data_IF_294592345367
#
_entry.id   IF_294592345367
#
_cell.length_a   1.000
_cell.length_b   1.000
_cell.length_c   1.000
_cell.angle_alpha   90.00
_cell.angle_beta   90.00
_cell.angle_gamma   90.00
#
_symmetry.space_group_name_H-M   'P 1'
#
loop_
_entity.id
_entity.type
_entity.pdbx_description
1 polymer ?
#
# COMPACT_ATOMS: atom_id res chain seq x y z
N UNK A 1 -15.08 1.57 -42.93
CA UNK A 1 -14.81 -0.26 -42.95
C UNK A 1 -15.06 -0.73 -41.70
N UNK A 2 -15.40 -1.85 -41.19
CA UNK A 2 -15.51 -2.21 -39.62
C UNK A 2 -14.33 -2.85 -39.96
N UNK A 3 -13.34 -2.65 -38.38
CA UNK A 3 -12.52 -2.68 -37.98
C UNK A 3 -12.18 -4.86 -38.53
N UNK A 4 -11.21 -5.08 -39.29
CA UNK A 4 -11.40 -6.44 -39.32
C UNK A 4 -10.80 -7.20 -38.45
N UNK A 5 -11.54 -8.01 -37.60
CA UNK A 5 -11.25 -9.18 -36.35
C UNK A 5 -10.14 -9.85 -36.79
N UNK A 6 -9.04 -9.64 -36.36
CA UNK A 6 -7.60 -10.46 -36.22
C UNK A 6 -8.55 -11.83 -35.43
N UNK A 7 -8.62 -12.58 -36.39
CA UNK A 7 -9.38 -14.29 -35.15
C UNK A 7 -7.96 -14.52 -34.33
N UNK A 8 -7.51 -14.10 -33.27
CA UNK A 8 -6.77 -14.31 -32.52
C UNK A 8 -6.83 -14.84 -31.40
N UNK A 9 -6.38 -16.17 -30.95
CA UNK A 9 -6.29 -17.25 -29.68
C UNK A 9 -6.40 -16.58 -28.25
N UNK A 10 -7.80 -15.47 -27.58
CA UNK A 10 -7.62 -15.29 -26.55
C UNK A 10 -7.53 -16.31 -25.55
N UNK A 11 -6.46 -15.96 -24.59
CA UNK A 11 -6.31 -16.72 -23.25
C UNK A 11 -6.28 -15.81 -21.94
N UNK A 12 -7.44 -15.81 -21.28
CA UNK A 12 -7.94 -15.40 -20.29
C UNK A 12 -7.44 -16.13 -18.87
N UNK A 13 -6.60 -15.33 -18.02
CA UNK A 13 -6.34 -16.09 -16.46
C UNK A 13 -6.65 -15.03 -15.67
N UNK A 14 -7.38 -15.33 -14.49
CA UNK A 14 -8.01 -14.71 -13.18
C UNK A 14 -7.04 -15.20 -12.47
N UNK A 15 -6.27 -14.10 -11.55
CA UNK A 15 -5.49 -13.87 -10.55
C UNK A 15 -6.03 -13.32 -9.12
N UNK A 16 -6.55 -14.20 -8.07
CA UNK A 16 -7.02 -13.89 -7.00
C UNK A 16 -5.70 -13.74 -6.01
N UNK A 17 -5.61 -12.37 -5.21
CA UNK A 17 -4.75 -11.77 -4.49
C UNK A 17 -5.10 -11.80 -2.95
N UNK A 18 -5.10 -11.84 -1.76
CA UNK A 18 -5.11 -11.26 -0.56
C UNK A 18 -4.59 -10.67 -0.20
N UNK A 19 -4.76 -8.98 -0.03
CA UNK A 19 -3.93 -8.25 -0.17
C UNK A 19 -3.68 -7.74 1.62
N UNK A 20 -2.07 -7.30 1.41
CA UNK A 20 -1.47 -7.47 2.97
C UNK A 20 -1.57 -5.56 2.92
N UNK A 21 -0.82 -5.07 4.11
CA UNK A 21 -0.79 -3.49 4.23
C UNK A 21 0.63 -3.18 3.74
N UNK A 22 1.69 -4.22 3.47
CA UNK A 22 2.71 -4.22 2.96
C UNK A 22 2.77 -4.02 0.91
N UNK A 23 1.50 -4.50 0.56
CA UNK A 23 1.59 -4.55 -0.57
C UNK A 23 0.84 -3.05 -1.55
N UNK A 24 0.58 -2.18 -0.22
CA UNK A 24 0.67 -0.83 -0.86
C UNK A 24 1.63 -0.28 -1.57
N UNK A 25 1.13 0.48 -2.95
CA UNK A 25 2.08 1.14 -3.87
C UNK A 25 2.82 0.11 -4.64
N UNK A 26 2.51 -1.28 -4.16
CA UNK A 26 3.25 -2.34 -5.46
C UNK A 26 2.48 -2.06 -6.55
N UNK A 27 3.56 -2.52 -7.99
CA UNK A 27 3.24 -2.60 -9.38
C UNK A 27 2.70 -4.16 -9.26
N UNK A 28 1.18 -3.97 -10.17
CA UNK A 28 1.14 -5.21 -10.70
C UNK A 28 1.04 -5.20 -12.13
N UNK A 29 1.70 -6.06 -13.30
CA UNK A 29 1.60 -6.43 -14.47
C UNK A 29 1.14 -7.83 -14.90
N UNK A 30 0.43 -7.85 -15.92
CA UNK A 30 0.57 -9.03 -16.79
C UNK A 30 1.74 -9.42 -17.74
N UNK A 31 2.12 -10.35 -17.43
CA UNK A 31 3.44 -10.73 -18.42
C UNK A 31 3.12 -11.90 -19.63
N UNK A 32 3.47 -11.73 -21.07
CA UNK A 32 3.24 -12.85 -21.80
C UNK A 32 4.05 -13.14 -22.64
N UNK A 33 4.50 -14.69 -22.36
CA UNK A 33 5.37 -15.26 -23.02
C UNK A 33 6.13 -14.70 -24.42
N UNK A 34 7.04 -14.95 -25.07
CA UNK A 34 7.26 -13.91 -26.00
C UNK A 34 6.57 -15.04 -27.30
N UNK A 35 6.03 -14.60 -28.19
CA UNK A 35 5.51 -15.47 -29.71
C UNK A 35 6.50 -16.34 -30.44
N UNK A 36 7.89 -15.11 -30.11
CA UNK A 36 8.94 -16.31 -30.61
C UNK A 36 10.42 -16.13 -29.62
N UNK A 37 10.82 -17.54 -29.92
CA UNK A 37 11.93 -17.89 -29.09
C UNK A 37 13.42 -16.64 -29.73
N UNK A 38 13.79 -16.20 -28.51
CA UNK A 38 14.70 -15.15 -28.52
C UNK A 38 13.96 -13.63 -28.63
N UNK A 39 12.71 -13.31 -28.94
CA UNK A 39 11.83 -12.06 -28.82
C UNK A 39 12.00 -11.60 -26.62
N UNK A 40 11.58 -10.65 -26.63
CA UNK A 40 11.16 -9.86 -25.42
C UNK A 40 9.68 -10.53 -24.38
N UNK A 41 9.49 -10.94 -23.67
CA UNK A 41 8.32 -10.94 -23.30
C UNK A 41 7.40 -9.82 -23.41
N UNK A 42 6.04 -9.58 -23.54
CA UNK A 42 5.30 -8.59 -23.90
C UNK A 42 4.46 -8.21 -22.55
N UNK A 43 4.68 -7.09 -21.92
CA UNK A 43 4.10 -6.38 -20.21
C UNK A 43 3.33 -5.69 -20.62
N UNK A 44 1.71 -5.93 -19.76
CA UNK A 44 0.87 -4.80 -19.91
C UNK A 44 1.39 -3.86 -18.86
N UNK A 45 1.02 -1.94 -19.36
CA UNK A 45 1.14 -1.15 -18.09
C UNK A 45 0.70 -1.55 -16.88
N UNK A 46 1.76 -1.25 -16.23
CA UNK A 46 1.41 -1.53 -14.23
C UNK A 46 0.47 -1.26 -13.88
N UNK A 47 -0.24 -1.62 -13.08
CA UNK A 47 -1.51 -1.25 -11.89
C UNK A 47 -0.94 -0.82 -10.78
N UNK A 48 -1.03 0.15 -10.37
CA UNK A 48 -0.15 0.40 -8.95
C UNK A 48 -1.29 0.04 -7.88
N UNK A 49 -0.84 -0.39 -6.57
CA UNK A 49 -2.06 -0.76 -5.83
C UNK A 49 -2.20 -0.08 -4.62
N UNK A 50 -3.52 0.48 -4.25
CA UNK A 50 -3.88 1.35 -3.28
C UNK A 50 -4.43 0.04 -2.45
N UNK A 51 -3.99 0.17 -1.24
CA UNK A 51 -4.51 -0.69 -0.10
C UNK A 51 -4.94 0.29 1.20
N UNK A 52 -5.83 0.10 1.59
CA UNK A 52 -6.78 0.66 2.76
C UNK A 52 -6.37 -0.45 3.79
N UNK A 53 -5.65 0.41 4.58
CA UNK A 53 -5.06 -0.80 6.35
C UNK A 53 -5.33 0.66 7.54
N UNK A 54 -6.21 0.31 8.16
CA UNK A 54 -5.46 1.02 9.73
C UNK A 54 -3.99 0.88 10.24
N UNK A 55 -3.91 1.97 10.82
CA UNK A 55 -2.82 2.14 11.99
C UNK A 55 -2.20 0.68 12.14
N UNK A 56 -0.93 0.01 11.90
CA UNK A 56 -0.62 -1.06 12.91
C UNK A 56 0.03 -0.98 14.16
N UNK A 57 -0.08 0.10 14.89
CA UNK A 57 0.09 0.38 15.96
C UNK A 57 0.14 1.70 16.51
N UNK A 58 0.24 2.49 17.72
CA UNK A 58 -0.06 3.67 18.44
C UNK A 58 1.04 3.37 19.71
N UNK A 59 1.67 4.39 19.59
CA UNK A 59 2.35 4.53 20.82
C UNK A 59 2.31 6.40 21.39
N UNK A 60 3.01 6.72 22.71
CA UNK A 60 2.78 7.51 23.55
C UNK A 60 4.66 7.87 24.26
N UNK A 61 5.39 8.21 23.95
CA UNK A 61 6.62 8.33 24.79
C UNK A 61 6.62 9.88 25.48
N UNK A 62 7.16 9.82 26.49
CA UNK A 62 7.37 10.73 27.36
C UNK A 62 9.00 11.34 28.01
N UNK A 63 8.92 12.47 27.60
CA UNK A 63 10.14 13.09 27.90
C UNK A 63 9.95 14.61 28.86
N UNK A 64 11.28 14.51 29.72
CA UNK A 64 11.81 13.25 30.59
C UNK A 64 10.94 12.64 31.22
N UNK A 65 11.57 10.97 31.28
CA UNK A 65 11.01 10.30 31.72
C UNK A 65 10.39 10.11 33.46
N UNK A 66 11.08 11.07 34.27
CA UNK A 66 10.90 11.21 35.37
C UNK A 66 10.55 12.82 35.62
N UNK A 67 9.25 13.22 35.24
CA UNK A 67 9.30 14.38 35.53
C UNK A 67 9.18 15.16 37.14
N UNK A 68 9.59 16.69 37.22
CA UNK A 68 9.59 16.84 38.51
C UNK A 68 8.45 17.97 38.33
N UNK A 69 7.70 18.20 39.65
CA UNK A 69 6.56 19.45 39.33
C UNK A 69 7.26 20.42 39.28
N UNK A 70 6.06 21.01 38.77
CA UNK A 70 6.16 22.73 37.99
C UNK A 70 7.38 22.64 36.98
N UNK A 71 7.79 21.64 36.29
CA UNK A 71 8.73 21.15 35.17
C UNK A 71 7.69 21.23 33.94
N UNK A 72 7.99 21.31 32.41
CA UNK A 72 7.41 21.03 31.52
C UNK A 72 7.54 19.69 31.01
N UNK A 73 6.81 19.41 30.52
CA UNK A 73 7.02 17.46 29.87
C UNK A 73 6.73 17.70 28.84
N UNK A 74 7.47 16.71 27.74
CA UNK A 74 6.80 16.86 26.08
C UNK A 74 6.02 15.61 26.03
N UNK A 75 4.75 15.07 25.45
CA UNK A 75 4.23 14.07 24.91
C UNK A 75 4.52 14.00 23.75
N UNK A 76 4.46 12.60 23.18
CA UNK A 76 4.44 12.80 21.75
C UNK A 76 4.05 11.44 21.62
N UNK A 77 2.52 11.52 20.75
CA UNK A 77 1.99 10.43 20.09
C UNK A 77 2.68 9.74 18.90
N UNK A 78 2.53 8.70 18.31
CA UNK A 78 3.26 7.99 17.06
C UNK A 78 1.87 7.35 16.59
N UNK A 79 1.47 7.15 15.48
CA UNK A 79 0.75 5.91 14.69
C UNK A 79 1.81 5.65 13.78
N UNK A 80 1.80 3.77 14.15
CA UNK A 80 2.78 3.42 12.89
C UNK A 80 2.18 2.89 11.34
N UNK A 81 2.89 2.07 10.57
CA UNK A 81 2.27 2.38 9.31
C UNK A 81 0.61 2.24 9.09
N UNK A 82 -0.11 2.99 8.70
CA UNK A 82 -1.27 3.28 8.19
C UNK A 82 -1.51 3.56 6.35
N UNK A 83 -2.52 3.65 6.09
CA UNK A 83 -2.80 4.31 4.41
C UNK A 83 -4.39 4.19 4.37
N UNK A 84 -4.94 5.75 4.42
CA UNK A 84 -4.09 6.77 4.29
C UNK A 84 -3.80 7.05 5.58
N UNK A 85 -2.74 8.24 6.04
CA UNK A 85 -2.04 8.52 7.45
C UNK A 85 -3.60 8.78 7.97
N UNK A 86 -3.67 8.29 9.65
CA UNK A 86 -4.24 8.97 10.65
C UNK A 86 -4.18 10.05 11.15
N UNK A 87 -5.72 10.36 11.33
CA UNK A 87 -5.62 11.68 12.07
C UNK A 87 -5.68 11.31 13.97
N UNK A 88 -4.60 12.07 14.07
CA UNK A 88 -4.11 11.85 15.89
C UNK A 88 -4.64 12.85 17.13
N UNK A 89 -5.41 12.21 17.83
CA UNK A 89 -6.22 13.61 18.56
C UNK A 89 -5.54 13.36 20.41
N UNK A 90 -5.42 13.99 20.93
CA UNK A 90 -5.09 14.34 21.99
C UNK A 90 -6.61 14.08 22.88
N UNK A 91 -6.55 13.64 23.80
CA UNK A 91 -7.73 13.49 24.92
C UNK A 91 -7.17 13.46 25.97
N UNK A 92 -7.84 14.14 27.55
CA UNK A 92 -7.55 14.33 28.48
C UNK A 92 -8.47 14.13 29.21
N UNK A 93 -8.98 12.83 30.14
CA UNK A 93 -10.28 12.81 30.82
C UNK A 93 -10.38 13.81 31.77
N UNK A 94 -10.94 14.55 31.67
CA UNK A 94 -11.60 15.63 33.10
C UNK A 94 -11.77 14.97 34.06
#
# INVERSE_FOLDING_TARGET
APPQSRSGHVTSRALHVTLAPGDNGANFRCEAAPARQGAPPTRSAPVRLRVIFPAQSVSISVSPREPRPGHALSLTCRAGPAHPAPELTWIRPG
#
